data_IF_396966841633
#
_entry.id   IF_396966841633
#
_cell.length_a   1.000
_cell.length_b   1.000
_cell.length_c   1.000
_cell.angle_alpha   90.00
_cell.angle_beta   90.00
_cell.angle_gamma   90.00
#
_symmetry.space_group_name_H-M   'P 1'
#
loop_
_entity.id
_entity.type
_entity.pdbx_description
1 polymer ?
#
# COMPACT_ATOMS: atom_id res chain seq x y z
N UNK A 1 -4.29 -25.13 51.02
CA UNK A 1 -2.43 -25.16 50.93
C UNK A 1 -2.25 -25.98 49.71
N UNK A 2 -0.56 -25.60 49.39
CA UNK A 2 -0.26 -25.66 48.33
C UNK A 2 0.54 -26.19 47.32
N UNK A 3 0.75 -26.12 46.06
CA UNK A 3 2.64 -26.05 45.69
C UNK A 3 2.08 -26.16 43.90
N UNK A 4 3.14 -24.74 43.39
CA UNK A 4 4.52 -24.83 42.46
C UNK A 4 4.58 -25.94 41.89
N UNK A 5 5.67 -25.43 40.32
CA UNK A 5 5.83 -23.97 39.91
C UNK A 5 6.46 -24.64 38.33
N UNK A 6 6.46 -23.50 38.14
CA UNK A 6 6.92 -22.62 36.40
C UNK A 6 7.95 -23.60 35.53
N UNK A 7 8.26 -23.23 34.35
CA UNK A 7 9.10 -23.56 33.35
C UNK A 7 9.44 -22.25 32.52
N UNK A 8 10.67 -21.86 33.05
CA UNK A 8 11.65 -21.26 32.71
C UNK A 8 11.73 -20.36 31.36
N UNK A 9 11.73 -19.65 31.00
CA UNK A 9 12.25 -18.50 30.09
C UNK A 9 13.84 -18.34 29.76
N UNK A 10 14.44 -18.79 28.29
CA UNK A 10 15.95 -18.60 27.92
C UNK A 10 16.30 -16.97 27.91
N UNK A 11 17.33 -16.58 27.64
CA UNK A 11 17.93 -15.13 27.62
C UNK A 11 18.62 -14.99 26.61
N UNK A 12 18.40 -13.92 25.46
CA UNK A 12 19.13 -13.42 24.61
C UNK A 12 19.98 -12.63 25.15
N UNK A 13 21.53 -12.72 24.35
CA UNK A 13 22.76 -12.60 24.56
C UNK A 13 22.93 -11.70 23.50
N UNK A 14 23.18 -10.06 24.00
CA UNK A 14 23.83 -9.59 22.80
C UNK A 14 24.79 -8.92 23.53
N UNK A 15 25.68 -7.85 22.42
CA UNK A 15 27.05 -7.51 22.39
C UNK A 15 28.60 -8.03 22.09
N UNK A 16 29.29 -8.00 21.46
CA UNK A 16 31.23 -7.81 21.29
C UNK A 16 31.07 -6.29 20.07
N UNK A 17 31.49 -5.00 21.27
CA UNK A 17 32.02 -4.17 20.30
C UNK A 17 33.29 -3.95 21.20
N UNK A 18 34.72 -3.88 20.55
CA UNK A 18 36.27 -4.49 21.31
C UNK A 18 36.80 -3.08 20.60
N UNK A 19 37.04 -2.16 21.59
CA UNK A 19 38.21 -1.00 20.90
C UNK A 19 39.13 -1.38 21.55
N UNK A 20 40.49 -1.14 21.05
CA UNK A 20 41.90 -1.55 21.90
C UNK A 20 42.53 -0.07 21.70
N UNK A 21 43.65 0.05 22.51
CA UNK A 21 43.98 1.65 23.24
C UNK A 21 45.57 1.48 22.71
N UNK A 22 45.66 3.14 22.71
CA UNK A 22 46.67 3.27 22.26
C UNK A 22 48.08 3.16 23.46
N UNK A 23 49.49 2.66 23.29
CA UNK A 23 50.17 3.15 24.10
C UNK A 23 51.50 3.04 23.35
N UNK A 24 52.09 4.78 23.92
CA UNK A 24 53.40 5.22 24.05
C UNK A 24 54.35 4.39 24.76
N UNK A 25 55.23 4.23 23.76
CA UNK A 25 56.61 3.53 24.32
C UNK A 25 57.79 4.51 24.32
N UNK A 26 58.58 5.37 25.93
CA UNK A 26 59.74 6.46 24.84
C UNK A 26 60.41 4.88 25.67
N UNK A 27 61.79 5.18 24.13
CA UNK A 27 63.19 4.56 24.47
C UNK A 27 64.55 5.47 24.09
N UNK A 28 65.39 5.52 25.36
CA UNK A 28 66.35 6.32 24.85
C UNK A 28 67.39 6.23 23.82
N UNK A 29 68.35 7.34 23.81
CA UNK A 29 69.42 7.27 22.52
C UNK A 29 70.70 6.81 22.76
N UNK A 30 71.16 6.36 21.83
CA UNK A 30 72.54 6.53 21.48
C UNK A 30 72.70 7.18 20.16
N UNK A 31 73.39 8.38 20.69
CA UNK A 31 73.96 9.21 18.95
C UNK A 31 74.98 8.51 18.60
N UNK A 32 75.44 7.96 17.47
CA UNK A 32 76.53 8.02 16.62
C UNK A 32 76.34 8.72 15.39
N UNK A 33 77.13 9.85 15.35
CA UNK A 33 77.93 10.81 14.55
C UNK A 33 78.77 10.05 13.70
N UNK A 34 78.45 10.21 12.37
CA UNK A 34 78.96 9.92 10.82
C UNK A 34 78.55 9.72 9.71
N UNK A 35 78.71 10.74 8.78
CA UNK A 35 79.26 10.98 7.62
C UNK A 35 77.38 11.04 6.65
N UNK A 36 76.39 12.32 6.70
CA UNK A 36 75.68 12.63 5.87
C UNK A 36 76.24 12.78 4.27
N UNK A 37 76.06 12.24 4.03
CA UNK A 37 75.87 12.28 2.52
C UNK A 37 74.74 12.24 1.79
N UNK A 38 74.16 13.49 1.12
CA UNK A 38 73.08 14.01 0.56
C UNK A 38 72.12 12.63 -0.38
N UNK A 39 71.21 11.77 0.63
CA UNK A 39 70.40 11.35 0.09
C UNK A 39 69.00 11.76 -1.12
N UNK A 40 69.59 11.06 -1.99
CA UNK A 40 68.88 11.80 -3.02
C UNK A 40 66.75 12.00 -2.50
N UNK A 41 66.18 13.25 -2.82
CA UNK A 41 65.16 13.34 -2.12
C UNK A 41 64.34 11.81 -2.84
N UNK A 42 63.54 11.25 -1.71
CA UNK A 42 62.87 10.37 -2.07
C UNK A 42 61.77 10.67 -2.71
N UNK A 43 61.48 10.25 -4.02
CA UNK A 43 60.42 10.89 -4.82
C UNK A 43 59.04 10.32 -3.77
N UNK A 44 58.19 11.54 -3.41
CA UNK A 44 56.70 12.00 -3.24
C UNK A 44 55.97 10.71 -4.13
N UNK A 45 55.19 9.82 -3.27
CA UNK A 45 54.84 9.18 -3.93
C UNK A 45 53.48 9.76 -3.68
N UNK A 46 52.94 10.11 -4.95
CA UNK A 46 52.14 11.04 -5.01
C UNK A 46 50.72 10.38 -4.33
N UNK A 47 49.65 11.27 -3.90
CA UNK A 47 49.09 10.59 -2.99
C UNK A 47 47.73 9.94 -4.35
N UNK A 48 47.19 8.76 -3.96
CA UNK A 48 46.25 8.21 -4.10
C UNK A 48 45.13 9.57 -4.38
N UNK A 49 44.62 9.55 -5.98
CA UNK A 49 43.33 10.54 -6.11
C UNK A 49 42.43 10.71 -4.81
N UNK A 50 41.69 11.02 -4.26
CA UNK A 50 40.80 11.29 -3.51
C UNK A 50 39.48 10.44 -4.09
N UNK A 51 39.07 9.91 -3.03
CA UNK A 51 37.79 8.72 -4.47
C UNK A 51 36.56 9.49 -4.72
N UNK A 52 35.93 10.32 -6.11
CA UNK A 52 35.29 10.93 -6.23
C UNK A 52 33.99 10.60 -5.15
N UNK A 53 33.72 11.80 -4.72
CA UNK A 53 32.28 11.52 -3.90
C UNK A 53 31.20 10.53 -4.89
N UNK A 54 30.74 9.81 -4.25
CA UNK A 54 29.71 8.96 -4.45
C UNK A 54 28.54 9.63 -5.50
N UNK A 55 28.38 10.83 -4.94
CA UNK A 55 27.20 11.54 -5.34
C UNK A 55 27.40 12.41 -6.41
N UNK A 56 28.57 12.68 -7.05
CA UNK A 56 28.69 12.81 -7.91
C UNK A 56 29.28 12.03 -9.27
N UNK A 57 28.98 10.77 -9.36
CA UNK A 57 29.32 9.83 -9.95
C UNK A 57 27.67 10.10 -11.33
N UNK A 58 27.60 10.13 -12.45
CA UNK A 58 26.80 9.89 -13.22
C UNK A 58 25.68 8.71 -12.97
N UNK A 59 24.85 9.72 -12.41
CA UNK A 59 23.42 8.39 -12.23
C UNK A 59 23.08 8.77 -13.74
N UNK A 60 22.54 7.42 -13.93
CA UNK A 60 21.00 6.56 -14.96
C UNK A 60 19.71 6.79 -14.43
N UNK A 61 18.98 7.20 -14.86
CA UNK A 61 17.54 6.74 -14.11
C UNK A 61 17.31 5.86 -14.53
N UNK A 62 16.48 5.31 -12.71
CA UNK A 62 16.29 3.96 -12.73
C UNK A 62 14.48 3.99 -13.91
N UNK A 63 14.63 2.98 -14.48
CA UNK A 63 13.60 2.35 -15.87
C UNK A 63 12.59 1.35 -14.50
N UNK A 64 11.34 0.97 -15.33
CA UNK A 64 10.72 0.40 -14.85
C UNK A 64 10.07 -0.51 -16.35
N UNK A 65 11.04 -1.60 -16.81
CA UNK A 65 10.10 -2.44 -18.18
C UNK A 65 8.97 -2.41 -18.11
N UNK A 66 8.31 -1.63 -19.20
CA UNK A 66 6.89 -2.04 -19.99
C UNK A 66 5.72 -0.52 -18.80
N UNK A 67 6.91 0.04 -18.08
CA UNK A 67 6.22 1.15 -16.96
C UNK A 67 6.21 2.49 -17.93
N UNK A 68 4.82 3.37 -18.12
CA UNK A 68 5.30 4.76 -18.34
C UNK A 68 4.15 5.50 -17.23
N UNK A 69 3.93 6.83 -18.29
CA UNK A 69 3.18 7.74 -17.42
C UNK A 69 2.71 8.66 -19.12
N UNK A 70 1.72 9.19 -18.75
CA UNK A 70 0.86 9.92 -19.91
C UNK A 70 0.10 10.95 -19.15
N UNK A 71 -0.08 12.43 -19.31
CA UNK A 71 -1.12 13.11 -19.07
C UNK A 71 -2.38 13.19 -19.62
N UNK A 72 -3.93 13.31 -18.92
CA UNK A 72 -5.03 12.74 -19.90
C UNK A 72 -5.83 13.75 -19.50
N UNK A 73 -6.71 14.64 -19.95
CA UNK A 73 -6.89 15.54 -20.05
C UNK A 73 -8.58 15.31 -20.55
N UNK A 74 -9.43 15.30 -19.45
CA UNK A 74 -11.12 15.13 -19.61
C UNK A 74 -11.49 16.43 -20.57
N UNK A 75 -12.21 16.19 -21.23
CA UNK A 75 -12.66 17.08 -22.52
C UNK A 75 -13.45 17.91 -21.62
N UNK A 76 -14.58 16.84 -20.98
CA UNK A 76 -16.10 17.44 -20.75
C UNK A 76 -15.67 18.47 -19.20
N UNK A 77 -14.79 18.16 -18.60
CA UNK A 77 -14.40 18.94 -17.32
C UNK A 77 -13.62 19.94 -17.59
N UNK A 78 -12.44 19.95 -18.58
CA UNK A 78 -11.09 20.20 -18.26
C UNK A 78 -10.34 19.89 -17.77
N UNK A 79 -10.49 18.72 -16.40
CA UNK A 79 -9.57 18.30 -15.81
C UNK A 79 -8.20 17.56 -16.41
N UNK A 80 -7.00 17.58 -16.11
CA UNK A 80 -5.69 16.57 -16.32
C UNK A 80 -5.99 16.11 -14.94
N UNK A 81 -5.51 14.89 -14.80
CA UNK A 81 -5.06 13.65 -14.12
C UNK A 81 -3.47 13.13 -14.77
N UNK A 82 -2.76 12.85 -14.04
CA UNK A 82 -1.48 11.74 -14.45
C UNK A 82 -1.72 10.35 -14.81
N UNK A 83 -1.65 9.57 -15.81
CA UNK A 83 -2.10 8.25 -16.11
C UNK A 83 -0.73 7.01 -16.12
N UNK A 84 -0.25 6.47 -14.59
CA UNK A 84 0.91 6.22 -15.05
C UNK A 84 0.37 4.20 -15.26
N UNK A 85 0.94 3.82 -16.39
CA UNK A 85 0.87 2.50 -16.81
C UNK A 85 1.73 1.54 -16.83
N UNK A 86 1.52 0.21 -16.11
CA UNK A 86 2.59 -0.96 -16.16
C UNK A 86 1.53 -1.98 -17.21
N UNK A 87 2.46 -2.03 -17.87
CA UNK A 87 1.65 -3.43 -18.73
C UNK A 87 2.76 -4.63 -18.73
N UNK A 88 2.52 -6.18 -18.38
CA UNK A 88 3.10 -6.90 -18.67
C UNK A 88 3.54 -7.95 -19.56
N UNK A 89 5.12 -8.63 -19.13
CA UNK A 89 5.24 -8.56 -20.55
C UNK A 89 4.82 -9.99 -21.15
N UNK A 90 4.23 -10.50 -19.86
CA UNK A 90 3.13 -11.99 -20.46
C UNK A 90 1.98 -11.73 -21.03
N UNK A 91 1.22 -12.34 -22.08
CA UNK A 91 0.03 -12.49 -22.95
C UNK A 91 -1.03 -12.47 -21.67
N UNK A 92 -1.97 -11.40 -22.41
CA UNK A 92 -3.35 -11.95 -21.09
C UNK A 92 -3.62 -13.07 -21.12
N UNK A 93 -4.24 -13.61 -19.96
CA UNK A 93 -5.17 -14.61 -20.11
C UNK A 93 -6.86 -14.82 -20.90
N UNK A 94 -7.11 -15.80 -21.27
CA UNK A 94 -8.72 -15.82 -21.83
C UNK A 94 -9.57 -14.97 -21.29
N UNK A 95 -9.66 -14.72 -20.04
CA UNK A 95 -10.80 -13.92 -19.65
C UNK A 95 -10.18 -12.27 -19.50
N UNK A 96 -9.07 -12.02 -19.93
CA UNK A 96 -8.33 -10.47 -20.12
C UNK A 96 -7.19 -10.84 -18.92
N UNK A 97 -6.61 -9.71 -18.91
CA UNK A 97 -5.54 -9.25 -17.53
C UNK A 97 -6.74 -8.53 -16.40
N UNK A 98 -6.28 -9.40 -14.75
CA UNK A 98 -6.46 -8.42 -14.13
C UNK A 98 -5.88 -7.27 -13.61
N UNK A 99 -6.38 -6.29 -12.98
CA UNK A 99 -6.06 -5.01 -13.02
C UNK A 99 -6.28 -4.25 -11.98
N UNK A 100 -5.03 -3.13 -11.45
CA UNK A 100 -5.64 -2.54 -10.42
C UNK A 100 -5.12 -1.35 -10.58
N UNK A 101 -6.15 -0.33 -10.21
CA UNK A 101 -6.02 0.84 -10.32
C UNK A 101 -5.75 1.09 -8.71
N UNK A 102 -4.58 2.28 -9.39
CA UNK A 102 -3.44 2.92 -8.00
C UNK A 102 -4.24 4.21 -7.66
N UNK A 103 -4.45 4.67 -6.75
CA UNK A 103 -4.96 6.19 -6.89
C UNK A 103 -3.34 6.60 -5.80
N UNK A 104 -3.05 7.88 -5.63
CA UNK A 104 -1.61 8.54 -5.51
C UNK A 104 -0.81 7.76 -6.17
N UNK A 105 -0.56 7.73 -7.70
CA UNK A 105 0.06 7.47 -8.44
C UNK A 105 1.23 7.85 -8.32
N UNK A 106 1.55 9.20 -8.63
CA UNK A 106 2.83 10.06 -8.25
C UNK A 106 4.05 8.94 -7.41
N UNK A 107 3.41 8.83 -6.21
CA UNK A 107 3.87 8.51 -4.93
C UNK A 107 3.88 6.69 -5.03
N UNK A 108 3.27 6.07 -5.53
CA UNK A 108 3.37 4.66 -5.10
C UNK A 108 3.19 3.80 -6.42
N UNK A 109 2.81 4.68 -8.08
CA UNK A 109 2.78 3.36 -8.75
C UNK A 109 4.07 2.73 -8.80
N UNK A 110 5.52 3.25 -8.84
CA UNK A 110 6.55 2.71 -9.10
C UNK A 110 6.59 1.25 -8.47
N UNK A 111 6.23 1.33 -7.11
CA UNK A 111 6.22 0.19 -6.19
C UNK A 111 5.45 -1.22 -6.83
N UNK A 112 4.17 -0.41 -6.90
CA UNK A 112 3.22 -1.45 -7.20
C UNK A 112 3.48 -1.98 -9.10
N UNK A 113 3.82 -1.40 -9.75
CA UNK A 113 4.26 -1.68 -11.09
C UNK A 113 5.29 -2.45 -10.75
N UNK A 114 6.78 -2.82 -10.38
CA UNK A 114 7.33 -3.51 -9.93
C UNK A 114 7.11 -4.47 -9.16
N UNK A 115 6.61 -4.57 -7.99
CA UNK A 115 5.75 -5.52 -7.37
C UNK A 115 5.05 -6.68 -8.14
N UNK A 116 4.40 -6.04 -9.23
CA UNK A 116 3.47 -6.55 -10.22
C UNK A 116 4.25 -7.77 -11.17
N UNK A 117 5.45 -6.99 -11.62
CA UNK A 117 6.70 -7.61 -12.20
C UNK A 117 7.43 -9.00 -11.73
N UNK A 118 7.78 -8.33 -10.26
CA UNK A 118 8.66 -9.39 -9.35
C UNK A 118 7.42 -10.75 -9.08
N UNK A 119 5.60 -10.94 -9.18
CA UNK A 119 4.88 -11.89 -9.30
C UNK A 119 5.10 -13.06 -10.55
N UNK A 120 5.13 -12.03 -11.41
CA UNK A 120 5.68 -13.23 -12.75
C UNK A 120 7.24 -14.06 -12.82
N UNK A 121 7.98 -13.82 -12.10
CA UNK A 121 9.52 -14.60 -11.35
C UNK A 121 9.34 -15.36 -11.13
N UNK A 122 7.99 -15.77 -10.42
CA UNK A 122 7.89 -16.68 -9.59
C UNK A 122 8.07 -18.32 -10.26
N UNK A 123 7.80 -19.37 -9.92
CA UNK A 123 8.20 -20.85 -10.24
C UNK A 123 6.50 -21.22 -10.32
N UNK A 124 6.16 -21.79 -11.85
CA UNK A 124 4.70 -21.87 -12.45
C UNK A 124 3.57 -22.12 -11.42
N UNK A 125 3.90 -22.73 -10.72
CA UNK A 125 2.59 -23.21 -9.54
C UNK A 125 2.37 -22.28 -8.02
N UNK A 126 3.34 -21.34 -7.99
CA UNK A 126 3.13 -20.01 -7.18
C UNK A 126 3.28 -18.82 -8.05
N UNK A 127 3.29 -18.97 -9.21
CA UNK A 127 3.16 -17.58 -10.11
C UNK A 127 1.31 -16.94 -10.37
N UNK A 128 1.37 -15.59 -9.72
CA UNK A 128 0.49 -15.22 -10.50
C UNK A 128 0.48 -14.83 -11.95
N UNK A 129 -1.11 -14.83 -11.96
CA UNK A 129 -1.66 -13.99 -13.41
C UNK A 129 -0.85 -12.89 -14.03
N UNK A 130 -0.40 -12.43 -14.82
CA UNK A 130 0.22 -11.19 -15.48
C UNK A 130 -0.87 -10.40 -15.20
N UNK A 131 -0.69 -9.03 -14.33
CA UNK A 131 -1.78 -8.01 -14.31
C UNK A 131 -1.23 -6.55 -14.91
N UNK A 132 -2.17 -5.56 -15.20
CA UNK A 132 -2.12 -4.23 -15.91
C UNK A 132 -2.31 -3.58 -13.94
N UNK A 133 -1.39 -2.41 -14.28
CA UNK A 133 -1.51 -1.69 -13.22
C UNK A 133 -1.13 0.08 -13.58
N UNK A 134 -2.49 0.17 -13.01
CA UNK A 134 -2.97 1.62 -13.34
C UNK A 134 -2.90 2.54 -12.38
N UNK A 135 -2.03 3.75 -12.37
CA UNK A 135 -1.73 4.67 -11.42
C UNK A 135 -2.49 6.34 -11.48
N UNK A 136 -3.13 6.59 -11.01
CA UNK A 136 -4.14 7.75 -11.16
C UNK A 136 -3.17 8.77 -9.99
N UNK A 137 -2.54 10.13 -10.56
CA UNK A 137 -1.84 10.70 -9.83
C UNK A 137 -2.35 12.39 -10.61
N UNK A 138 -1.41 13.53 -10.33
CA UNK A 138 -1.78 14.57 -11.06
C UNK A 138 -0.28 15.31 -11.92
N UNK A 139 -0.49 16.04 -12.81
CA UNK A 139 0.56 16.46 -13.20
C UNK A 139 1.84 17.03 -12.31
N UNK A 140 2.78 16.85 -12.87
CA UNK A 140 3.99 17.73 -11.80
C UNK A 140 4.89 16.28 -10.99
N UNK A 141 5.91 17.13 -10.52
CA UNK A 141 6.68 15.80 -9.83
C UNK A 141 6.26 15.90 -8.38
N UNK A 142 5.78 16.42 -7.70
CA UNK A 142 5.17 16.09 -6.31
C UNK A 142 4.95 14.76 -6.29
N UNK A 143 5.64 13.84 -4.58
CA UNK A 143 4.66 12.70 -4.90
C UNK A 143 3.46 12.86 -4.29
N UNK A 144 2.42 13.81 -3.60
CA UNK A 144 1.55 14.02 -3.69
C UNK A 144 1.32 15.36 -3.97
N UNK A 145 0.20 15.65 -4.36
CA UNK A 145 -0.62 17.65 -5.04
C UNK A 145 -1.51 17.42 -3.85
N UNK A 146 -1.13 17.97 -2.58
CA UNK A 146 -1.91 18.33 -2.04
C UNK A 146 -3.49 19.44 -1.73
N UNK A 147 -3.52 19.72 -3.03
CA UNK A 147 -4.69 20.67 -3.48
C UNK A 147 -5.76 19.80 -4.27
N UNK A 148 -5.21 19.59 -5.32
CA UNK A 148 -5.72 18.29 -6.18
C UNK A 148 -6.04 16.94 -5.55
N UNK A 149 -5.45 16.14 -4.77
CA UNK A 149 -5.81 15.17 -3.89
C UNK A 149 -6.90 15.60 -2.82
N UNK A 150 -7.20 16.70 -2.37
CA UNK A 150 -7.93 17.13 -1.72
C UNK A 150 -9.53 17.39 -2.24
N UNK A 151 -9.32 17.70 -3.39
CA UNK A 151 -10.20 17.86 -4.59
C UNK A 151 -11.01 16.46 -5.13
N UNK A 152 -10.01 15.40 -5.68
CA UNK A 152 -10.58 14.62 -6.13
C UNK A 152 -10.92 13.34 -5.20
N UNK A 153 -10.47 12.98 -3.49
CA UNK A 153 -10.48 12.13 -2.86
C UNK A 153 -11.73 12.52 -2.14
N UNK A 154 -12.40 13.83 -2.10
CA UNK A 154 -13.52 13.66 -0.74
C UNK A 154 -14.19 13.83 -1.59
N UNK A 155 -15.64 13.03 -0.91
CA UNK A 155 -16.96 12.71 -1.22
C UNK A 155 -17.61 14.11 -1.21
N UNK A 156 -18.66 14.98 -2.42
CA UNK A 156 -19.43 15.51 -2.19
C UNK A 156 -20.48 15.53 -1.13
N UNK A 157 -20.03 16.40 0.02
CA UNK A 157 -20.68 16.60 1.21
C UNK A 157 -21.51 17.95 1.36
N UNK A 158 -22.40 17.82 2.36
CA UNK A 158 -23.14 18.93 2.44
C UNK A 158 -22.16 19.71 3.67
N UNK A 159 -21.55 21.62 2.87
CA UNK A 159 -21.39 22.61 3.81
C UNK A 159 -19.82 21.89 3.48
N UNK A 160 -19.14 21.16 2.17
CA UNK A 160 -17.95 21.11 1.94
C UNK A 160 -17.65 22.29 1.13
N UNK A 161 -16.42 23.32 1.38
CA UNK A 161 -15.59 24.19 0.49
C UNK A 161 -14.42 23.43 -0.43
N UNK A 162 -14.43 24.31 -1.40
CA UNK A 162 -13.19 24.08 -2.73
C UNK A 162 -11.95 24.51 -1.86
N UNK A 163 -11.16 22.87 -2.22
CA UNK A 163 -10.92 22.58 -3.34
C UNK A 163 -11.92 21.12 -3.42
N UNK A 164 -12.30 20.74 -1.89
CA UNK A 164 -12.82 19.73 -1.78
C UNK A 164 -14.30 19.41 -2.32
N UNK A 165 -14.63 17.65 -2.06
CA UNK A 165 -15.60 17.49 -3.16
C UNK A 165 -16.03 17.39 -4.26
N UNK A 166 -14.92 16.68 -4.86
CA UNK A 166 -14.60 16.23 -6.40
C UNK A 166 -14.52 15.17 -6.64
N UNK A 167 -14.98 14.11 -5.50
CA UNK A 167 -14.67 12.30 -5.94
C UNK A 167 -15.35 11.91 -7.44
N UNK A 168 -16.70 12.33 -7.44
CA UNK A 168 -17.68 12.36 -7.88
C UNK A 168 -17.09 12.08 -9.57
N UNK A 169 -16.19 13.40 -9.84
CA UNK A 169 -15.96 13.46 -10.83
C UNK A 169 -14.64 13.09 -11.35
N UNK A 170 -13.92 12.65 -10.39
CA UNK A 170 -12.78 11.24 -10.80
C UNK A 170 -13.56 9.90 -10.88
N UNK A 171 -14.69 10.04 -10.27
CA UNK A 171 -15.62 8.80 -10.21
C UNK A 171 -15.76 8.21 -12.11
N UNK A 172 -16.52 9.59 -12.37
CA UNK A 172 -16.87 9.50 -13.80
C UNK A 172 -15.75 10.01 -15.10
N UNK A 173 -14.68 10.58 -14.59
CA UNK A 173 -13.32 10.14 -15.59
C UNK A 173 -13.13 8.57 -15.25
N UNK A 174 -13.11 7.83 -14.38
CA UNK A 174 -12.46 6.92 -14.35
C UNK A 174 -13.35 5.48 -15.15
N UNK A 175 -14.99 5.98 -14.97
CA UNK A 175 -15.76 5.19 -15.12
C UNK A 175 -16.04 5.00 -16.84
N UNK A 176 -16.32 6.23 -17.33
CA UNK A 176 -16.47 6.84 -18.80
C UNK A 176 -15.87 7.19 -19.82
N UNK A 177 -14.90 7.70 -19.42
CA UNK A 177 -13.29 7.98 -19.97
C UNK A 177 -12.44 7.12 -19.93
N UNK A 178 -11.62 6.62 -18.72
CA UNK A 178 -10.52 5.67 -18.94
C UNK A 178 -11.08 4.76 -19.14
N UNK A 179 -12.28 4.08 -18.12
CA UNK A 179 -11.73 2.69 -18.41
C UNK A 179 -12.78 2.04 -19.21
N UNK A 180 -13.56 3.08 -20.04
CA UNK A 180 -14.59 2.75 -20.95
C UNK A 180 -14.01 2.66 -22.10
N UNK A 181 -12.74 4.10 -22.83
CA UNK A 181 -11.81 3.85 -23.60
C UNK A 181 -10.89 2.44 -23.60
N UNK A 182 -9.79 1.90 -22.56
CA UNK A 182 -9.49 0.70 -22.54
C UNK A 182 -10.24 -0.30 -22.58
N UNK A 183 -11.44 -0.64 -22.27
CA UNK A 183 -12.06 -1.43 -21.96
C UNK A 183 -11.92 -1.81 -23.79
N UNK A 184 -11.68 -0.85 -25.07
CA UNK A 184 -12.14 -1.57 -25.97
C UNK A 184 -10.66 -1.52 -26.92
N UNK A 185 -9.48 -1.55 -26.22
CA UNK A 185 -7.90 -1.06 -26.39
C UNK A 185 -7.11 -2.31 -25.93
N UNK A 186 -7.50 -2.68 -24.67
CA UNK A 186 -7.07 -3.66 -23.92
C UNK A 186 -7.71 -4.90 -23.27
N UNK A 187 -7.18 -6.28 -23.24
CA UNK A 187 -7.99 -6.81 -22.75
C UNK A 187 -7.72 -7.57 -21.51
N UNK A 188 -9.02 -6.56 -20.78
CA UNK A 188 -9.06 -6.30 -19.14
C UNK A 188 -10.26 -7.06 -18.38
N UNK A 189 -9.86 -7.88 -18.09
CA UNK A 189 -11.18 -8.63 -17.06
C UNK A 189 -11.90 -7.69 -16.01
N UNK A 190 -13.28 -6.89 -16.93
CA UNK A 190 -13.25 -6.14 -15.77
C UNK A 190 -13.77 -6.51 -14.20
N UNK A 191 -14.49 -7.82 -14.23
CA UNK A 191 -14.79 -8.44 -12.95
C UNK A 191 -13.54 -8.47 -11.82
N UNK A 192 -12.10 -8.41 -12.41
CA UNK A 192 -11.31 -8.31 -11.43
C UNK A 192 -11.00 -7.16 -11.86
N UNK A 193 -11.03 -6.19 -11.94
CA UNK A 193 -10.61 -4.56 -11.49
C UNK A 193 -11.15 -4.10 -10.03
N UNK A 194 -9.58 -3.97 -9.40
CA UNK A 194 -9.41 -3.58 -8.64
C UNK A 194 -8.84 -1.85 -7.97
N UNK A 195 -9.49 -0.99 -7.30
CA UNK A 195 -9.59 0.19 -6.61
C UNK A 195 -8.39 -0.26 -5.03
N UNK A 196 -7.44 0.49 -5.24
CA UNK A 196 -6.32 0.65 -4.24
C UNK A 196 -5.98 2.22 -4.04
N UNK A 197 -6.43 3.15 -2.07
CA UNK A 197 -5.83 4.12 -2.07
C UNK A 197 -5.59 3.66 -0.94
N UNK A 198 -4.92 5.36 -0.49
CA UNK A 198 -4.42 5.21 1.25
C UNK A 198 -4.62 6.45 1.84
N UNK A 199 -5.14 6.66 3.07
CA UNK A 199 -5.65 7.60 3.73
C UNK A 199 -6.93 8.61 2.86
N UNK A 200 -6.79 9.67 2.64
CA UNK A 200 -7.64 10.61 1.45
C UNK A 200 -8.24 9.65 0.48
N UNK A 201 -7.65 8.93 -0.45
CA UNK A 201 -7.53 8.26 -1.49
C UNK A 201 -8.45 6.57 -0.92
N UNK A 202 -8.05 6.25 -0.05
CA UNK A 202 -8.58 5.13 0.70
C UNK A 202 -10.12 5.59 1.22
N UNK A 203 -10.27 6.96 1.72
CA UNK A 203 -11.73 7.23 1.68
C UNK A 203 -12.66 7.57 0.40
N UNK A 204 -11.78 7.98 -0.95
CA UNK A 204 -12.29 7.61 -2.17
C UNK A 204 -12.32 6.42 -2.17
N UNK A 205 -11.79 5.37 -2.08
CA UNK A 205 -12.34 3.28 -2.28
C UNK A 205 -13.23 3.70 -1.63
N UNK A 206 -13.80 3.97 -0.73
CA UNK A 206 -15.21 3.30 0.02
C UNK A 206 -16.10 4.09 -0.55
N UNK A 207 -16.02 5.29 -1.25
CA UNK A 207 -16.93 6.87 -1.76
C UNK A 207 -17.10 5.40 -2.52
N UNK A 208 -16.36 5.07 -3.91
CA UNK A 208 -16.29 4.85 -5.23
C UNK A 208 -17.44 3.54 -4.45
N UNK A 209 -16.99 2.58 -3.31
CA UNK A 209 -18.14 1.54 -3.20
C UNK A 209 -19.52 1.49 -2.87
N UNK A 210 -19.26 2.90 -2.06
CA UNK A 210 -20.79 2.60 -1.19
C UNK A 210 -21.63 3.73 -2.57
N UNK A 211 -21.38 4.59 -3.97
CA UNK A 211 -21.77 5.23 -4.52
C UNK A 211 -21.73 4.56 -5.95
N UNK A 212 -21.26 3.69 -6.63
CA UNK A 212 -20.65 2.63 -7.80
C UNK A 212 -19.92 1.56 -7.53
N UNK A 213 -20.73 0.47 -6.52
CA UNK A 213 -20.54 -0.67 -5.88
C UNK A 213 -20.24 -1.39 -6.92
N UNK A 214 -20.51 -1.29 -8.57
CA UNK A 214 -20.20 -2.09 -9.43
C UNK A 214 -18.90 -2.00 -10.33
N UNK A 215 -18.44 -0.89 -10.05
CA UNK A 215 -17.61 -0.36 -11.22
C UNK A 215 -16.17 -1.35 -10.97
N UNK A 216 -16.02 -1.73 -9.48
CA UNK A 216 -14.74 -2.70 -9.29
C UNK A 216 -15.08 -3.43 -8.67
N UNK A 217 -14.33 -4.61 -8.58
CA UNK A 217 -14.88 -5.87 -8.08
C UNK A 217 -14.29 -6.21 -6.48
N UNK A 218 -12.68 -5.22 -6.64
CA UNK A 218 -11.94 -5.45 -5.66
C UNK A 218 -11.17 -4.02 -4.73
N UNK A 219 -11.71 -3.60 -3.40
CA UNK A 219 -11.88 -2.49 -2.99
C UNK A 219 -10.83 -2.28 -1.55
N UNK A 220 -9.98 -1.59 -1.92
CA UNK A 220 -8.38 -1.86 -1.20
C UNK A 220 -8.54 -0.66 -0.64
N UNK A 221 -8.69 -0.31 0.93
CA UNK A 221 -8.99 0.40 1.51
C UNK A 221 -7.34 1.08 2.75
N UNK A 222 -6.51 1.50 2.19
CA UNK A 222 -5.86 1.24 3.09
C UNK A 222 -5.56 2.87 4.49
N UNK A 223 -5.66 2.41 5.58
CA UNK A 223 -5.75 3.85 6.59
C UNK A 223 -6.68 4.82 5.90
N UNK A 224 -8.07 4.78 5.88
CA UNK A 224 -9.11 5.60 5.14
C UNK A 224 -9.22 6.75 6.12
N UNK A 225 -9.54 7.77 5.40
CA UNK A 225 -9.86 8.87 6.32
C UNK A 225 -11.30 8.39 6.82
N UNK A 226 -12.11 7.86 6.97
CA UNK A 226 -13.37 7.88 7.53
C UNK A 226 -13.79 9.04 8.45
N UNK A 227 -12.85 9.54 9.43
CA UNK A 227 -12.76 10.61 9.99
C UNK A 227 -13.55 11.39 9.47
N UNK A 228 -13.50 11.87 7.64
CA UNK A 228 -13.53 13.00 7.19
C UNK A 228 -14.54 13.75 7.38
N UNK A 229 -14.64 14.64 7.37
CA UNK A 229 -16.34 15.34 7.36
C UNK A 229 -16.81 15.38 8.26
N UNK A 230 -16.83 14.71 9.57
CA UNK A 230 -17.64 14.37 10.65
C UNK A 230 -18.32 13.02 10.46
N UNK A 231 -17.32 12.06 9.32
CA UNK A 231 -17.52 11.00 9.44
C UNK A 231 -18.64 10.84 8.22
N UNK A 232 -19.00 11.81 7.82
CA UNK A 232 -20.04 11.71 6.29
C UNK A 232 -20.03 10.21 5.34
N UNK A 233 -18.86 9.51 5.58
CA UNK A 233 -19.04 8.17 4.86
C UNK A 233 -19.89 7.49 5.48
N UNK A 234 -20.01 7.27 6.69
CA UNK A 234 -21.04 6.26 7.42
C UNK A 234 -21.99 6.87 6.89
N UNK A 235 -22.61 7.83 6.65
CA UNK A 235 -23.74 7.79 5.62
C UNK A 235 -24.15 7.73 4.10
N UNK A 236 -22.70 7.00 3.56
CA UNK A 236 -23.12 6.69 2.16
C UNK A 236 -23.12 5.37 2.59
N UNK A 237 -22.26 4.70 3.57
CA UNK A 237 -22.55 3.30 3.80
C UNK A 237 -23.90 2.60 4.17
N UNK A 238 -24.62 3.65 5.26
CA UNK A 238 -25.69 3.18 5.47
C UNK A 238 -27.16 3.49 3.74
N UNK A 239 -26.52 4.58 3.08
CA UNK A 239 -27.67 4.32 1.96
C UNK A 239 -27.00 3.35 0.94
N UNK A 240 -25.57 3.11 0.97
CA UNK A 240 -25.47 1.34 0.15
C UNK A 240 -26.37 0.28 0.87
N UNK A 241 -26.48 0.11 1.94
CA UNK A 241 -26.78 -1.25 2.44
C UNK A 241 -28.36 -0.88 2.45
N UNK A 242 -29.13 0.38 2.33
CA UNK A 242 -30.30 0.20 2.08
C UNK A 242 -30.81 -0.27 0.31
N UNK A 243 -30.12 0.63 -0.29
CA UNK A 243 -30.35 0.45 -1.89
C UNK A 243 -29.62 -1.04 -2.91
N UNK A 244 -28.70 -1.35 -1.96
CA UNK A 244 -27.99 -2.75 -2.51
C UNK A 244 -28.08 -3.63 -1.91
N UNK A 245 -29.31 -4.13 -1.54
CA UNK A 245 -29.59 -5.42 -0.92
C UNK A 245 -30.06 -6.63 -1.79
N UNK A 246 -31.01 -6.16 -2.32
CA UNK A 246 -31.10 -7.52 -3.54
C UNK A 246 -29.55 -7.49 -4.37
N UNK A 247 -28.94 -6.60 -4.49
CA UNK A 247 -27.86 -6.85 -5.81
C UNK A 247 -27.10 -7.70 -5.22
N UNK A 248 -26.64 -7.77 -3.80
CA UNK A 248 -25.72 -8.49 -3.07
C UNK A 248 -26.06 -9.80 -2.34
N UNK A 249 -26.99 -9.31 -2.08
CA UNK A 249 -27.77 -10.41 -0.84
C UNK A 249 -28.65 -11.67 -1.08
N UNK A 250 -28.92 -11.40 -2.80
CA UNK A 250 -29.97 -12.63 -3.08
C UNK A 250 -29.21 -13.55 -2.87
N UNK A 251 -30.10 -14.99 -3.63
CA UNK A 251 -29.32 -16.51 -3.28
C UNK A 251 -28.33 -16.11 -4.77
N UNK A 252 -28.58 -15.24 -5.96
CA UNK A 252 -27.88 -15.60 -7.00
C UNK A 252 -27.33 -14.08 -7.07
N UNK A 253 -26.38 -13.57 -6.37
CA UNK A 253 -26.30 -11.46 -6.78
C UNK A 253 -25.54 -11.66 -7.79
N UNK A 254 -26.43 -10.68 -8.03
CA UNK A 254 -26.02 -10.09 -9.07
C UNK A 254 -24.68 -8.87 -9.57
N UNK A 255 -24.32 -8.28 -8.26
CA UNK A 255 -22.86 -7.77 -7.35
C UNK A 255 -21.75 -9.11 -6.72
N UNK A 256 -20.78 -8.35 -7.11
CA UNK A 256 -19.43 -8.74 -6.41
C UNK A 256 -18.60 -8.08 -6.23
N UNK A 257 -18.47 -7.76 -4.71
CA UNK A 257 -17.82 -7.07 -4.00
C UNK A 257 -16.48 -7.44 -2.72
N UNK A 258 -15.35 -7.11 -3.01
CA UNK A 258 -14.16 -8.01 -2.10
C UNK A 258 -14.07 -6.99 -1.47
N UNK A 259 -14.28 -6.25 0.00
CA UNK A 259 -13.84 -5.08 0.57
C UNK A 259 -12.23 -5.38 1.43
N UNK A 260 -11.18 -4.63 1.44
CA UNK A 260 -10.26 -5.18 2.23
C UNK A 260 -10.10 -4.00 2.78
N UNK A 261 -10.22 -3.61 4.16
CA UNK A 261 -9.40 -2.44 5.06
C UNK A 261 -8.50 -2.82 5.99
N UNK A 262 -7.34 -1.76 5.98
CA UNK A 262 -6.39 -1.66 6.81
C UNK A 262 -5.98 -0.94 7.71
N UNK A 263 -5.27 -0.92 8.68
CA UNK A 263 -5.24 0.32 9.28
C UNK A 263 -3.35 -0.50 10.17
N UNK A 264 -2.64 0.74 10.39
CA UNK A 264 -1.33 -0.17 11.22
C UNK A 264 -1.42 0.26 12.69
N UNK A 265 -1.05 -0.20 13.79
CA UNK A 265 -1.62 -0.41 14.87
C UNK A 265 -1.02 1.07 15.82
N UNK A 266 -0.07 1.82 15.57
CA UNK A 266 0.44 3.14 15.60
C UNK A 266 -0.64 3.82 15.23
N UNK A 267 -1.68 3.94 14.56
CA UNK A 267 -2.47 4.97 14.42
C UNK A 267 -3.76 5.60 14.90
N UNK A 268 -3.72 4.66 16.01
CA UNK A 268 -4.81 5.22 16.96
C UNK A 268 -4.12 4.89 18.34
N UNK A 269 -3.68 5.91 19.43
CA UNK A 269 -3.35 6.00 20.46
C UNK A 269 -3.95 5.04 21.49
N UNK A 270 -3.68 3.63 21.40
CA UNK A 270 -3.68 2.81 23.31
C UNK A 270 -4.08 3.63 23.99
N UNK A 271 -5.20 3.89 25.35
CA UNK A 271 -4.62 4.15 26.67
C UNK A 271 -3.70 3.98 27.45
N UNK A 272 -2.70 2.78 26.98
CA UNK A 272 -1.52 2.45 27.63
C UNK A 272 -0.13 2.66 26.69
N UNK A 273 -0.41 2.81 25.77
CA UNK A 273 0.57 3.01 24.62
C UNK A 273 1.21 4.38 24.08
N UNK A 274 0.61 5.27 25.18
CA UNK A 274 1.32 6.77 24.85
C UNK A 274 2.23 7.29 24.95
N UNK A 275 3.12 7.70 24.26
CA UNK A 275 4.64 8.05 24.86
C UNK A 275 4.68 9.71 25.66
N UNK A 276 5.12 9.32 27.13
CA UNK A 276 5.06 10.40 28.24
C UNK A 276 5.20 12.08 27.91
N UNK A 277 5.66 12.33 26.35
CA UNK A 277 5.89 13.66 25.54
C UNK A 277 4.82 13.59 23.98
N UNK A 278 3.94 12.61 24.33
CA UNK A 278 2.69 12.96 22.91
C UNK A 278 1.95 14.32 23.67
N UNK A 279 1.85 15.58 22.43
CA UNK A 279 1.76 16.85 22.59
C UNK A 279 0.31 16.14 23.28
N UNK A 280 -0.18 16.92 23.65
CA UNK A 280 -1.93 16.93 24.17
C UNK A 280 -2.64 16.57 23.56
N UNK A 281 -3.63 15.73 23.35
CA UNK A 281 -4.57 15.28 22.43
C UNK A 281 -5.27 16.60 22.17
N UNK A 282 -5.35 17.21 20.90
CA UNK A 282 -6.25 18.59 21.00
C UNK A 282 -5.41 19.50 19.89
N UNK A 283 -4.46 19.44 19.02
CA UNK A 283 -3.91 20.48 17.84
C UNK A 283 -4.54 20.02 16.97
N UNK A 284 -4.51 18.48 16.56
CA UNK A 284 -4.55 18.53 15.27
C UNK A 284 -5.21 16.74 15.12
N UNK A 285 -5.32 16.10 16.15
CA UNK A 285 -6.16 14.62 16.30
C UNK A 285 -7.09 14.61 17.44
N UNK A 286 -7.88 15.09 17.29
CA UNK A 286 -9.08 14.89 17.90
C UNK A 286 -9.48 13.86 17.39
N UNK A 287 -9.61 12.62 18.12
CA UNK A 287 -9.87 11.01 18.03
C UNK A 287 -10.34 11.11 16.69
N UNK A 288 -9.28 10.77 15.38
CA UNK A 288 -9.65 10.30 14.40
C UNK A 288 -10.31 8.66 14.44
N UNK A 289 -10.41 7.88 15.16
CA UNK A 289 -10.70 6.78 15.10
C UNK A 289 -10.31 5.64 14.26
N UNK A 290 -9.06 6.22 13.75
CA UNK A 290 -8.65 5.24 12.68
C UNK A 290 -9.19 4.03 12.02
N UNK A 291 -8.29 3.45 13.42
CA UNK A 291 -8.33 1.74 13.79
C UNK A 291 -9.73 1.59 13.98
N UNK A 292 -10.54 2.04 14.80
CA UNK A 292 -12.11 1.84 15.39
C UNK A 292 -12.59 2.12 13.94
N UNK A 293 -12.66 2.71 13.31
CA UNK A 293 -14.19 3.38 12.23
C UNK A 293 -13.48 2.39 11.17
N UNK A 294 -12.34 1.70 10.42
CA UNK A 294 -11.77 0.77 9.88
C UNK A 294 -12.86 -0.31 9.92
N UNK A 295 -11.82 -0.73 11.58
CA UNK A 295 -12.60 -2.03 11.94
C UNK A 295 -14.09 -2.49 12.45
N UNK A 296 -14.88 -1.08 12.38
CA UNK A 296 -16.17 -1.39 12.67
C UNK A 296 -16.78 -1.09 11.54
N UNK A 297 -16.66 -0.38 10.24
CA UNK A 297 -17.09 -0.59 9.19
C UNK A 297 -16.95 -2.12 8.55
N UNK A 298 -15.85 -2.38 8.46
CA UNK A 298 -15.56 -4.01 7.78
C UNK A 298 -16.56 -4.83 8.50
N UNK A 299 -16.47 -5.09 10.02
CA UNK A 299 -17.46 -5.90 10.79
C UNK A 299 -19.20 -5.46 10.35
N UNK A 300 -19.78 -4.07 9.90
CA UNK A 300 -20.93 -3.88 9.70
C UNK A 300 -21.00 -4.68 8.21
N UNK A 301 -19.73 -4.30 7.33
CA UNK A 301 -20.57 -4.67 5.99
C UNK A 301 -20.65 -6.29 6.09
N UNK A 302 -19.73 -6.76 6.85
CA UNK A 302 -19.29 -8.35 6.85
C UNK A 302 -20.34 -8.62 7.58
N UNK A 303 -21.17 -8.51 8.93
CA UNK A 303 -22.51 -8.29 9.54
C UNK A 303 -23.42 -8.51 8.82
N UNK A 304 -23.58 -7.90 7.10
CA UNK A 304 -24.75 -7.91 6.32
C UNK A 304 -24.89 -9.54 5.59
N UNK A 305 -24.04 -10.50 5.73
CA UNK A 305 -23.77 -11.54 5.16
C UNK A 305 -24.62 -11.93 3.93
N UNK A 306 -24.23 -10.67 3.18
CA UNK A 306 -24.43 -10.83 1.55
C UNK A 306 -23.76 -11.73 0.94
N UNK A 307 -24.08 -12.46 0.48
CA UNK A 307 -23.21 -14.24 -0.82
C UNK A 307 -21.92 -12.82 -1.95
N UNK A 308 -22.40 -11.75 -2.47
CA UNK A 308 -21.68 -11.27 -3.05
C UNK A 308 -21.28 -9.95 -2.40
N UNK A 309 -20.80 -9.85 -1.38
CA UNK A 309 -20.32 -8.79 -0.67
C UNK A 309 -19.17 -9.52 0.92
N UNK A 310 -18.10 -9.44 0.63
CA UNK A 310 -17.15 -10.14 1.80
C UNK A 310 -16.32 -8.80 2.07
N UNK A 311 -16.22 -8.36 3.12
CA UNK A 311 -15.19 -7.47 3.82
C UNK A 311 -14.38 -8.08 4.72
N UNK A 312 -13.30 -8.03 4.87
CA UNK A 312 -12.43 -7.33 6.21
C UNK A 312 -11.30 -6.48 6.52
N UNK A 313 -11.28 -6.81 7.45
CA UNK A 313 -10.41 -6.07 8.52
C UNK A 313 -8.58 -6.23 8.62
N UNK A 314 -7.68 -5.91 8.12
CA UNK A 314 -6.28 -6.14 8.93
C UNK A 314 -5.71 -4.93 9.38
N UNK A 315 -5.18 -5.14 10.68
CA UNK A 315 -4.22 -4.66 11.74
C UNK A 315 -3.13 -4.90 11.29
N UNK A 316 -1.94 -3.89 10.65
CA UNK A 316 -0.10 -3.92 11.06
C UNK A 316 -0.09 -3.94 12.01
N UNK A 317 0.68 -4.74 12.67
CA UNK A 317 1.58 -4.61 14.16
C UNK A 317 3.02 -3.52 13.22
N UNK A 318 2.94 -2.66 14.48
CA UNK A 318 3.72 -1.56 14.56
C UNK A 318 3.77 -0.62 13.82
N UNK A 319 3.23 -0.52 12.91
CA UNK A 319 2.86 0.49 12.10
C UNK A 319 2.14 1.68 12.09
N UNK A 320 2.92 2.92 11.75
CA UNK A 320 2.28 4.52 11.82
C UNK A 320 1.27 4.37 10.17
N UNK A 321 0.77 5.63 10.25
CA UNK A 321 -0.59 5.90 9.49
C UNK A 321 0.17 5.64 7.92
N UNK A 322 1.71 6.24 7.37
CA UNK A 322 2.60 6.31 6.61
C UNK A 322 2.80 4.86 6.35
N UNK A 323 3.27 4.14 6.98
CA UNK A 323 3.96 2.62 6.96
C UNK A 323 3.16 1.70 6.56
N UNK A 324 2.00 2.32 7.00
CA UNK A 324 0.86 1.12 6.36
C UNK A 324 0.31 0.86 5.35
N UNK A 325 0.57 1.68 4.19
CA UNK A 325 0.44 1.89 2.51
C UNK A 325 1.41 0.83 1.96
N UNK A 326 2.39 0.67 2.43
CA UNK A 326 3.31 -0.39 1.51
C UNK A 326 2.59 -1.71 1.48
N UNK A 327 2.83 -2.46 2.86
CA UNK A 327 2.29 -3.93 3.12
C UNK A 327 0.66 -3.79 2.00
N UNK A 328 -0.24 -3.14 2.49
CA UNK A 328 -1.47 -2.85 1.76
C UNK A 328 -1.53 -3.18 0.60
N UNK A 329 -0.80 -1.76 -0.02
CA UNK A 329 -0.28 -2.06 -1.84
C UNK A 329 0.16 -3.36 -2.52
N UNK A 330 1.28 -3.88 -1.27
CA UNK A 330 1.53 -5.60 -1.90
C UNK A 330 0.51 -6.08 -1.57
N UNK A 331 -0.02 -6.54 -0.74
CA UNK A 331 -1.24 -7.30 -0.76
C UNK A 331 -2.14 -7.19 -2.09
N UNK A 332 -2.72 -5.88 -2.18
CA UNK A 332 -3.29 -5.63 -3.51
C UNK A 332 -2.78 -6.11 -4.54
N UNK A 333 -1.51 -5.42 -5.09
CA UNK A 333 -1.38 -6.62 -6.23
C UNK A 333 -0.97 -8.13 -6.37
N UNK A 334 -0.60 -8.44 -5.18
CA UNK A 334 -0.46 -10.05 -5.11
C UNK A 334 -1.95 -10.45 -5.17
N UNK A 335 -3.06 -10.19 -4.67
CA UNK A 335 -4.55 -10.53 -4.29
C UNK A 335 -5.13 -10.27 -6.03
N UNK A 336 -5.02 -8.83 -6.81
CA UNK A 336 -5.13 -8.75 -8.14
C UNK A 336 -5.10 -9.84 -9.11
N UNK A 337 -3.25 -10.05 -9.20
CA UNK A 337 -2.68 -11.12 -10.01
C UNK A 337 -3.10 -12.83 -9.45
N UNK A 338 -3.81 -12.86 -8.53
CA UNK A 338 -4.00 -14.13 -7.70
C UNK A 338 -4.59 -15.00 -8.82
N UNK A 339 -4.39 -16.18 -9.33
CA UNK A 339 -5.41 -17.28 -10.53
C UNK A 339 -6.43 -17.55 -9.41
N UNK A 340 -7.68 -17.66 -10.10
CA UNK A 340 -8.90 -17.99 -9.42
C UNK A 340 -9.49 -19.25 -8.32
N UNK A 341 -7.96 -20.40 -9.67
CA UNK A 341 -8.25 -21.58 -8.74
C UNK A 341 -7.49 -21.47 -7.65
N UNK A 342 -6.74 -20.12 -7.04
CA UNK A 342 -6.02 -20.24 -5.50
C UNK A 342 -7.01 -20.04 -4.97
N UNK A 343 -8.27 -19.56 -5.32
CA UNK A 343 -8.97 -18.80 -4.35
C UNK A 343 -9.77 -19.86 -3.53
N UNK A 344 -9.94 -20.01 -2.25
CA UNK A 344 -10.27 -21.29 -1.67
C UNK A 344 -9.51 -22.39 -1.44
N UNK A 345 -8.74 -22.93 -2.08
CA UNK A 345 -7.64 -23.70 -2.41
C UNK A 345 -7.31 -24.84 -0.81
N UNK A 346 -7.74 -25.94 -0.31
CA UNK A 346 -7.33 -26.44 0.73
C UNK A 346 -5.32 -26.66 0.31
N UNK A 347 -5.08 -25.79 0.99
CA UNK A 347 -3.43 -26.03 0.62
C UNK A 347 -3.31 -27.67 1.85
N UNK A 348 -3.95 -27.99 2.38
CA UNK A 348 -4.13 -29.03 3.25
C UNK A 348 -3.24 -28.16 4.98
N UNK A 349 -3.91 -27.21 4.91
CA UNK A 349 -3.47 -26.49 6.48
C UNK A 349 -4.87 -25.84 7.24
N UNK A 350 -5.71 -26.71 6.53
CA UNK A 350 -7.19 -26.89 6.98
C UNK A 350 -6.88 -27.67 8.04
N UNK A 351 -7.06 -28.04 9.41
CA UNK A 351 -7.28 -29.17 10.20
C UNK A 351 -7.90 -30.63 9.19
N UNK A 352 -8.36 -31.37 9.40
CA UNK A 352 -8.63 -32.32 8.92
C UNK A 352 -10.17 -32.40 9.45
N UNK A 353 -11.84 -31.96 8.33
CA UNK A 353 -12.60 -32.12 8.71
C UNK A 353 -13.12 -33.45 9.32
N UNK A 354 -13.07 -33.50 10.77
CA UNK A 354 -13.71 -34.69 11.60
C UNK A 354 -15.09 -35.30 10.60
N UNK A 355 -14.61 -36.36 10.22
CA UNK A 355 -16.04 -37.08 9.45
C UNK A 355 -16.56 -37.55 10.27
N UNK A 356 -18.43 -36.86 10.12
CA UNK A 356 -19.21 -37.48 11.15
C UNK A 356 -19.87 -38.24 10.54
N UNK A 357 -18.76 -40.07 10.77
CA UNK A 357 -19.26 -40.89 10.35
C UNK A 357 -20.51 -41.51 11.84
N UNK A 358 -21.38 -41.08 11.05
CA UNK A 358 -23.15 -41.87 11.49
C UNK A 358 -22.51 -43.03 10.74
N UNK A 359 -21.81 -44.08 11.19
CA UNK A 359 -22.23 -45.69 11.11
C UNK A 359 -23.37 -45.97 12.21
N UNK A 360 -24.63 -46.61 11.12
CA UNK A 360 -25.37 -47.46 12.10
C UNK A 360 -24.52 -48.43 12.56
#
# INVERSE_FOLDING_TARGET
MPNSPLATALPFTASRRAALRIGLGLGSGLALSGCAGPRPPMSSASPLPSPHPLADLPMHPARIDGAGWFDWEDHASGQRWRIWLQMPEQPAPPEGYPALVVLDGNAIFPLAAQWARLQQTRPVYVRGQPSVIIGIGHPGDALFDATSRRRDYTPPAPGVQAPEGGADRLLDFLEHVLLADWAQRLPLNRQRLGLFGHSLSGLFVLHALFTRPALFGQYYAASPSIWWHDAYLLQEQARFTQRHASQYGGAQPSGQAQVFLYAGSLEEPSAQGRPAHAPPTGQRHTVRLQITRAREMAQQLAALRWPGLQAQFQLWPDLTHGDTMMPSLMQAVANTSRPAQWKDADYGLQPPQASGGTGR
#
